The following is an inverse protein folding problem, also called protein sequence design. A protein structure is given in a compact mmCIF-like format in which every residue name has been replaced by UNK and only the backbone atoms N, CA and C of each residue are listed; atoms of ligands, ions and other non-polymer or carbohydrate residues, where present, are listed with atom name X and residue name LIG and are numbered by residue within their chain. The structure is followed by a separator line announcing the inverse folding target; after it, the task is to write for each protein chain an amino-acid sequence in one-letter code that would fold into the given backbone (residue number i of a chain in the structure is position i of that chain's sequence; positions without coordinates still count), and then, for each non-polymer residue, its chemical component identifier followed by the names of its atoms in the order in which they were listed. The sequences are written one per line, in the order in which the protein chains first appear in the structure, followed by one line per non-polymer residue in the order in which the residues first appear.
data_IF_671500120760
#
_entry.id   IF_671500120760
#
_cell.length_a   1.000
_cell.length_b   1.000
_cell.length_c   1.000
_cell.angle_alpha   90.00
_cell.angle_beta   90.00
_cell.angle_gamma   90.00
#
_symmetry.space_group_name_H-M   'P 1'
#
loop_
_entity.id
_entity.type
_entity.pdbx_description
1 polymer ?
#
# COMPACT_ATOMS: atom_id res chain seq x y z
N UNK A 1 -10.45 -18.68 18.53
CA UNK A 1 -10.08 -18.39 17.54
C UNK A 1 -10.83 -17.86 16.54
N UNK A 2 -10.58 -16.56 16.65
CA UNK A 2 -11.10 -15.28 15.10
C UNK A 2 -10.46 -15.70 14.04
N UNK A 3 -10.10 -15.80 13.20
CA UNK A 3 -9.55 -16.03 12.10
C UNK A 3 -10.10 -14.58 11.69
N UNK A 4 -8.45 -13.97 10.85
CA UNK A 4 -9.23 -12.52 10.11
C UNK A 4 -9.37 -10.98 10.76
N UNK A 5 -8.23 -10.84 11.35
CA UNK A 5 -7.86 -9.56 11.44
C UNK A 5 -7.67 -8.99 10.40
N UNK A 6 -8.77 -8.00 9.60
CA UNK A 6 -8.90 -7.18 8.62
C UNK A 6 -7.82 -5.60 8.56
N UNK A 7 -6.80 -6.05 8.35
CA UNK A 7 -5.92 -4.75 9.08
C UNK A 7 -6.35 -3.42 7.99
N UNK A 8 -6.85 -2.46 8.38
CA UNK A 8 -7.10 -1.29 8.12
C UNK A 8 -6.09 -0.57 7.48
N UNK A 9 -5.66 -0.80 6.11
CA UNK A 9 -4.39 -0.31 5.50
C UNK A 9 -4.69 1.73 4.91
N UNK A 10 -3.82 2.48 5.35
CA UNK A 10 -4.36 3.55 4.32
C UNK A 10 -3.36 3.35 3.27
N UNK A 11 -4.05 4.34 1.98
CA UNK A 11 -3.51 4.60 0.58
C UNK A 11 -3.80 5.58 0.12
N UNK A 12 -2.84 5.91 -0.42
CA UNK A 12 -2.60 6.94 -1.26
C UNK A 12 -2.40 6.76 -2.64
N UNK A 13 -2.79 7.63 -3.50
CA UNK A 13 -2.28 7.18 -5.13
C UNK A 13 -1.04 6.98 -5.51
N UNK A 14 -0.08 6.47 -6.58
CA UNK A 14 0.73 6.60 -6.87
C UNK A 14 1.16 7.02 -7.99
N UNK A 15 1.46 8.44 -7.63
CA UNK A 15 1.69 9.33 -9.08
C UNK A 15 2.85 9.20 -9.39
N UNK A 16 3.73 8.67 -9.23
CA UNK A 16 4.89 8.22 -9.95
C UNK A 16 4.55 7.30 -10.77
N UNK A 17 3.68 6.38 -10.98
CA UNK A 17 3.21 5.61 -11.97
C UNK A 17 4.19 4.34 -12.48
N UNK A 18 4.66 4.16 -12.22
CA UNK A 18 5.95 3.50 -13.11
C UNK A 18 6.07 2.05 -12.84
N UNK A 19 5.91 1.14 -13.95
CA UNK A 19 5.68 -0.24 -13.92
C UNK A 19 4.03 -0.86 -13.33
N UNK A 20 2.94 0.02 -13.31
CA UNK A 20 1.77 -0.06 -13.32
C UNK A 20 1.50 0.02 -12.31
N UNK A 21 1.97 0.44 -11.08
CA UNK A 21 1.71 1.15 -9.59
C UNK A 21 0.40 1.91 -9.69
N UNK A 22 -0.78 1.79 -9.05
CA UNK A 22 -1.90 2.55 -8.62
C UNK A 22 -1.79 3.19 -7.17
N UNK A 23 -1.25 2.21 -6.25
CA UNK A 23 -1.80 2.73 -5.01
C UNK A 23 0.18 2.50 -4.12
N UNK A 24 -0.08 3.38 -3.17
CA UNK A 24 1.06 3.15 -2.30
C UNK A 24 0.23 2.46 -0.51
N UNK A 25 0.67 1.31 -0.04
CA UNK A 25 0.03 1.16 1.04
C UNK A 25 0.73 0.96 2.62
N UNK A 26 0.07 1.95 3.63
CA UNK A 26 0.97 1.60 4.81
C UNK A 26 0.18 0.95 6.13
N UNK A 27 0.55 1.23 7.10
CA UNK A 27 -0.40 1.05 8.24
C UNK A 27 -1.09 2.65 9.07
N UNK A 28 -0.42 3.58 8.42
CA UNK A 28 -0.51 4.97 9.43
C UNK A 28 -0.86 5.98 7.70
N UNK A 29 -1.05 7.00 7.96
CA UNK A 29 -1.10 7.83 7.10
C UNK A 29 0.05 8.01 7.23
N UNK A 30 1.07 8.76 8.63
CA UNK A 30 2.64 8.87 8.86
C UNK A 30 3.75 7.89 7.82
N UNK A 31 3.07 6.29 7.83
CA UNK A 31 3.83 5.90 7.04
C UNK A 31 3.77 5.78 5.91
N UNK A 32 3.06 6.19 5.13
CA UNK A 32 2.78 6.48 3.85
C UNK A 32 4.15 7.37 3.20
N UNK A 33 4.30 8.43 4.26
CA UNK A 33 5.60 9.05 3.72
C UNK A 33 6.66 8.70 3.52
N UNK A 34 7.87 7.29 4.11
CA UNK A 34 8.36 6.84 3.90
C UNK A 34 8.62 5.50 3.42
N UNK A 35 9.29 4.93 2.14
CA UNK A 35 9.58 3.74 1.58
C UNK A 35 9.31 2.67 2.73
N UNK A 36 10.16 2.70 3.20
CA UNK A 36 11.02 1.43 4.97
C UNK A 36 9.68 1.39 5.54
N UNK A 37 8.58 1.95 5.47
CA UNK A 37 7.73 2.16 6.18
C UNK A 37 6.10 1.58 5.19
N UNK A 38 6.43 1.69 4.11
CA UNK A 38 4.98 1.18 2.91
C UNK A 38 4.89 0.23 3.22
N UNK A 39 4.19 -0.65 2.94
CA UNK A 39 3.76 -2.07 2.83
C UNK A 39 3.70 -2.65 1.39
N UNK A 40 3.93 -1.75 0.65
CA UNK A 40 4.56 -1.76 -0.91
C UNK A 40 3.75 -0.79 -1.81
N UNK A 41 3.96 -1.30 -3.47
CA UNK A 41 3.06 -0.41 -4.54
C UNK A 41 1.82 -1.57 -4.83
N UNK A 42 0.82 -1.14 -5.40
CA UNK A 42 0.47 -2.06 -5.64
C UNK A 42 -0.81 -1.88 -6.62
N UNK A 43 -1.63 -2.60 -7.86
CA UNK A 43 -1.88 -2.40 -8.87
C UNK A 43 -3.30 -1.83 -8.79
N UNK A 44 -4.21 -1.41 -9.69
CA UNK A 44 -5.69 -0.78 -9.68
C UNK A 44 -6.39 -2.17 -8.97
N UNK A 45 -6.63 -3.04 -8.87
CA UNK A 45 -6.74 -4.19 -7.94
C UNK A 45 -6.04 -4.54 -6.52
N UNK A 46 -5.53 -3.51 -6.15
CA UNK A 46 -4.86 -4.19 -4.69
C UNK A 46 -4.10 -5.35 -4.91
N UNK A 47 -3.48 -5.68 -5.76
CA UNK A 47 -2.49 -6.87 -5.65
C UNK A 47 -1.28 -6.16 -5.86
N UNK A 48 -0.33 -6.31 -4.55
CA UNK A 48 0.64 -5.85 -4.60
C UNK A 48 1.95 -6.51 -5.94
N UNK A 49 3.05 -5.22 -6.53
CA UNK A 49 3.43 -5.77 -7.69
C UNK A 49 5.26 -5.41 -6.83
N UNK A 50 5.05 -4.44 -6.12
CA UNK A 50 5.92 -4.24 -5.76
C UNK A 50 7.04 -3.05 -4.34
N UNK A 51 7.60 -2.94 -4.08
CA UNK A 51 7.92 -2.05 -2.94
C UNK A 51 8.86 -0.55 -3.21
#
# INVERSE_FOLDING_TARGET
MSPFHAFHVYITRDLDGHNGGAWKAAKSVKALGSKDTRLGTFDVNMKRIGD
#
